data_IF_773747029512
#
_entry.id   IF_773747029512
#
_cell.length_a   1.000
_cell.length_b   1.000
_cell.length_c   1.000
_cell.angle_alpha   90.00
_cell.angle_beta   90.00
_cell.angle_gamma   90.00
#
_symmetry.space_group_name_H-M   'P 1'
#
loop_
_entity.id
_entity.type
_entity.pdbx_description
1 polymer ?
#
# COMPACT_ATOMS: atom_id res chain seq x y z
N UNK A 1 12.04 6.38 34.29
CA UNK A 1 12.82 6.58 33.20
C UNK A 1 11.69 6.95 31.98
N UNK A 2 12.41 8.28 31.87
CA UNK A 2 10.69 8.65 30.57
C UNK A 2 11.38 8.02 29.56
N UNK A 3 10.31 7.18 29.05
CA UNK A 3 11.04 5.78 27.47
C UNK A 3 9.96 7.14 26.23
N UNK A 4 10.88 7.49 24.86
CA UNK A 4 10.74 7.54 24.57
C UNK A 4 9.31 7.05 23.81
N UNK A 5 8.30 7.78 23.29
CA UNK A 5 6.85 6.59 22.99
C UNK A 5 6.41 7.67 21.26
N UNK A 6 5.89 7.18 20.66
CA UNK A 6 4.95 7.56 19.70
C UNK A 6 3.79 7.77 20.04
N UNK A 7 3.22 9.04 19.78
CA UNK A 7 2.20 9.37 20.97
C UNK A 7 1.04 9.84 19.77
N UNK A 8 0.91 10.07 18.02
CA UNK A 8 0.03 10.28 17.09
C UNK A 8 1.19 9.78 15.68
N UNK A 9 0.29 9.76 14.44
CA UNK A 9 0.65 9.48 13.38
C UNK A 9 -0.14 9.84 12.51
N UNK A 10 0.30 10.63 11.33
CA UNK A 10 -0.60 11.17 9.70
C UNK A 10 -0.28 10.05 8.75
N UNK A 11 -1.32 10.07 7.71
CA UNK A 11 -0.98 9.34 6.35
C UNK A 11 -1.03 10.11 5.30
N UNK A 12 -0.14 10.35 4.25
CA UNK A 12 -0.02 11.27 3.11
C UNK A 12 0.27 12.59 3.81
N UNK A 13 -1.03 13.02 2.57
CA UNK A 13 -1.57 14.57 2.99
C UNK A 13 -2.88 14.70 3.87
N UNK A 14 -2.98 13.83 4.44
CA UNK A 14 -4.45 13.67 5.23
C UNK A 14 -3.93 14.37 6.56
N UNK A 15 -4.46 15.71 6.98
CA UNK A 15 -4.77 16.04 8.41
C UNK A 15 -4.76 15.43 9.86
N UNK A 16 -5.94 14.04 9.14
CA UNK A 16 -6.26 13.03 10.21
C UNK A 16 -4.91 12.39 11.69
N UNK A 17 -4.99 12.90 12.62
CA UNK A 17 -4.21 12.32 13.55
C UNK A 17 -4.40 10.72 13.82
N UNK A 18 -3.99 9.54 13.57
CA UNK A 18 -4.63 8.55 14.52
C UNK A 18 -3.74 8.18 15.85
N UNK A 19 -4.05 7.32 16.52
CA UNK A 19 -3.37 7.37 17.99
C UNK A 19 -2.59 5.77 17.58
N UNK A 20 -1.64 5.36 18.08
CA UNK A 20 -0.60 4.63 17.79
C UNK A 20 -1.07 3.09 18.40
N UNK A 21 -1.07 2.03 18.44
CA UNK A 21 -1.21 0.53 19.04
C UNK A 21 -0.38 1.33 20.48
N UNK A 22 -1.36 0.68 21.35
CA UNK A 22 -0.77 0.62 22.85
C UNK A 22 -1.36 1.90 23.68
N UNK A 23 -1.91 3.01 22.74
CA UNK A 23 -2.51 4.12 23.10
C UNK A 23 -3.43 4.75 22.59
N UNK A 24 -4.40 2.78 22.33
CA UNK A 24 -5.91 2.89 22.18
C UNK A 24 -6.23 3.40 20.70
N UNK A 25 -4.94 3.44 19.83
CA UNK A 25 -5.43 3.33 18.21
C UNK A 25 -5.19 1.58 17.96
N UNK A 26 -5.29 1.80 16.47
CA UNK A 26 -5.51 0.39 15.93
C UNK A 26 -4.55 0.13 14.15
N UNK A 27 -4.40 -0.47 13.74
CA UNK A 27 -3.87 -0.41 12.17
C UNK A 27 -5.22 0.51 11.31
N UNK A 28 -4.86 1.18 10.29
CA UNK A 28 -5.35 2.10 9.86
C UNK A 28 -5.50 1.45 8.20
N UNK A 29 -6.88 1.15 7.49
CA UNK A 29 -6.74 0.96 6.55
C UNK A 29 -6.46 2.05 6.01
N UNK A 30 -5.93 2.09 4.24
CA UNK A 30 -5.80 3.18 3.82
C UNK A 30 -6.45 2.56 2.18
N UNK A 31 -7.34 2.60 1.39
CA UNK A 31 -7.86 2.55 0.41
C UNK A 31 -7.24 2.48 -1.12
N UNK A 32 -7.04 1.04 -1.04
CA UNK A 32 -6.18 0.81 -2.46
C UNK A 32 -4.77 0.83 -2.25
N UNK A 33 -4.57 0.57 -0.73
CA UNK A 33 -2.97 0.54 -0.79
C UNK A 33 -2.35 -0.42 0.04
N UNK A 34 -3.30 -0.43 1.40
CA UNK A 34 -3.22 -1.51 1.98
C UNK A 34 -3.38 -0.95 3.77
N UNK A 35 -2.89 -2.01 4.64
CA UNK A 35 -3.45 -1.51 6.38
C UNK A 35 -1.65 -1.12 6.98
N UNK A 36 -1.91 0.04 7.30
CA UNK A 36 -0.73 0.44 8.58
C UNK A 36 -1.26 0.68 9.81
N UNK A 37 -0.44 0.40 10.71
CA UNK A 37 -0.55 0.33 12.07
C UNK A 37 1.52 0.84 12.46
N UNK A 38 1.24 1.48 13.67
CA UNK A 38 2.68 2.38 14.48
C UNK A 38 2.19 1.83 16.04
N UNK A 39 2.84 1.21 16.56
CA UNK A 39 2.97 1.17 17.95
C UNK A 39 3.51 2.24 18.51
N UNK A 40 3.44 2.65 20.06
CA UNK A 40 3.95 2.83 21.14
C UNK A 40 5.36 3.31 21.13
N UNK A 41 5.80 1.75 20.99
CA UNK A 41 7.28 1.71 20.79
C UNK A 41 8.00 2.13 19.44
N UNK A 42 7.27 2.61 18.53
CA UNK A 42 8.04 2.44 17.49
C UNK A 42 7.95 1.62 16.10
N UNK A 43 7.71 0.50 16.37
CA UNK A 43 7.21 -0.79 16.10
C UNK A 43 6.37 -0.46 15.17
N UNK A 44 6.43 -0.90 13.19
CA UNK A 44 5.45 -0.76 12.57
C UNK A 44 5.35 -1.43 11.92
N UNK A 45 3.93 -1.62 11.24
CA UNK A 45 4.00 -2.99 10.06
C UNK A 45 3.04 -2.20 8.77
N UNK A 46 3.16 -2.74 7.49
CA UNK A 46 2.47 -2.58 6.81
C UNK A 46 2.40 -4.18 6.07
N UNK A 47 0.73 -4.04 6.12
CA UNK A 47 0.54 -4.84 4.46
C UNK A 47 -0.16 -4.45 3.38
N UNK A 48 0.43 -4.61 2.21
CA UNK A 48 -0.03 -4.15 1.30
C UNK A 48 -1.46 -4.78 0.85
N UNK A 49 -2.31 -4.38 0.22
CA UNK A 49 -3.33 -4.39 -0.72
C UNK A 49 -3.12 -5.81 -1.60
N UNK A 50 -3.38 -6.71 -1.99
CA UNK A 50 -3.29 -7.36 -3.21
C UNK A 50 -2.66 -7.03 -4.41
N UNK A 51 -3.84 -6.23 -4.94
CA UNK A 51 -3.91 -5.28 -5.96
C UNK A 51 -3.11 -3.91 -5.93
N UNK A 52 -2.09 -3.65 -4.72
CA UNK A 52 -1.52 -2.52 -4.65
C UNK A 52 -0.60 -2.01 -5.65
N UNK A 53 -0.49 -2.53 -7.03
CA UNK A 53 0.31 -2.34 -8.61
C UNK A 53 0.37 -1.51 -8.60
N UNK A 54 0.77 -0.15 -8.02
CA UNK A 54 0.09 1.29 -8.58
C UNK A 54 1.90 1.69 -9.73
N UNK A 55 1.65 1.20 -11.02
CA UNK A 55 2.84 1.66 -11.66
C UNK A 55 3.95 0.77 -12.42
N UNK A 56 4.13 -0.03 -12.64
CA UNK A 56 5.32 -0.87 -12.87
C UNK A 56 6.01 -0.09 -13.96
N UNK A 57 5.48 1.03 -14.84
CA UNK A 57 6.17 1.37 -15.62
C UNK A 57 6.99 3.00 -15.41
N UNK A 58 6.37 3.13 -14.01
CA UNK A 58 7.25 4.73 -13.45
C UNK A 58 8.40 3.82 -12.48
N UNK A 59 8.51 2.49 -12.37
CA UNK A 59 9.68 2.22 -11.31
C UNK A 59 9.37 1.83 -9.73
N UNK A 60 8.03 1.73 -9.37
CA UNK A 60 7.47 1.51 -7.97
C UNK A 60 6.34 1.93 -7.48
N UNK A 61 5.52 1.34 -7.05
CA UNK A 61 4.74 2.52 -6.27
C UNK A 61 5.33 2.75 -4.58
N UNK A 62 4.96 4.00 -4.90
CA UNK A 62 4.89 5.17 -3.88
C UNK A 62 3.83 4.79 -2.44
N UNK A 63 4.22 4.25 -0.98
CA UNK A 63 3.32 4.16 -0.13
C UNK A 63 3.16 5.63 -0.10
N UNK A 64 2.23 6.15 0.71
CA UNK A 64 2.20 7.31 1.54
C UNK A 64 2.72 7.86 2.08
N UNK A 65 3.87 9.06 2.40
CA UNK A 65 4.51 9.12 3.61
C UNK A 65 3.64 9.62 4.79
N UNK A 66 4.37 8.15 5.78
CA UNK A 66 4.16 8.75 6.96
C UNK A 66 4.24 9.77 8.07
N UNK A 67 3.95 10.67 8.23
CA UNK A 67 4.57 11.83 9.69
C UNK A 67 4.07 11.15 10.82
N UNK A 68 5.05 11.32 12.06
CA UNK A 68 4.76 10.48 13.24
C UNK A 68 5.51 11.27 14.65
N UNK A 69 4.94 11.91 15.82
CA UNK A 69 5.39 12.58 16.67
C UNK A 69 5.72 11.76 17.54
N UNK A 70 6.96 11.65 18.32
CA UNK A 70 7.45 11.34 19.61
C UNK A 70 7.41 12.13 20.54
N UNK A 71 6.99 11.26 21.81
CA UNK A 71 7.65 12.31 23.22
C UNK A 71 8.81 11.71 24.06
N UNK A 72 9.61 12.28 24.15
CA UNK A 72 10.85 11.72 25.52
C UNK A 72 9.61 11.55 26.58
N UNK A 73 8.91 11.88 27.23
CA UNK A 73 8.03 11.60 28.89
C UNK A 73 8.35 12.28 29.88
N UNK A 74 9.48 13.49 28.98
CA UNK A 74 9.52 14.66 29.73
C UNK A 74 8.73 16.10 29.41
N UNK A 75 7.78 15.91 28.53
CA UNK A 75 6.84 16.61 27.48
C UNK A 75 7.77 17.46 26.41
N UNK A 76 8.59 17.08 25.71
CA UNK A 76 9.04 16.99 24.69
C UNK A 76 8.73 16.58 24.15
N UNK A 77 8.46 17.34 22.50
CA UNK A 77 8.38 16.31 21.36
C UNK A 77 8.60 16.75 20.27
N UNK A 78 9.17 15.72 19.32
CA UNK A 78 9.46 16.03 17.97
C UNK A 78 8.68 14.90 16.72
N UNK A 79 8.80 15.41 15.47
CA UNK A 79 8.43 14.80 14.42
C UNK A 79 9.23 14.47 13.63
N UNK A 80 8.95 13.01 13.04
CA UNK A 80 9.63 12.58 12.05
C UNK A 80 8.64 11.68 10.81
N UNK A 81 9.52 11.70 10.00
CA UNK A 81 8.86 10.61 8.42
C UNK A 81 9.14 9.03 8.16
N UNK A 82 8.48 8.52 7.81
CA UNK A 82 8.50 7.03 7.33
C UNK A 82 8.11 6.96 5.77
N UNK A 83 9.00 6.79 4.92
CA UNK A 83 8.75 6.46 3.80
C UNK A 83 9.56 5.11 3.34
N UNK A 84 7.94 4.35 2.98
CA UNK A 84 8.08 2.91 2.32
C UNK A 84 8.17 3.08 0.55
N UNK A 85 8.86 2.45 -0.12
CA UNK A 85 8.75 2.27 -1.09
C UNK A 85 8.20 0.47 -1.58
N UNK A 86 7.41 0.37 -2.01
CA UNK A 86 6.93 -0.77 -2.75
C UNK A 86 7.19 -1.14 -3.85
N UNK A 87 8.17 -2.53 -3.91
CA UNK A 87 8.71 -2.68 -5.56
C UNK A 87 6.95 -3.88 -5.83
N UNK A 88 6.60 -4.03 -6.69
CA UNK A 88 5.59 -4.30 -7.59
C UNK A 88 6.29 -5.30 -8.21
N UNK A 89 6.08 -7.00 -7.93
CA UNK A 89 6.40 -7.88 -8.95
C UNK A 89 5.24 -8.08 -9.58
N UNK A 90 6.22 -7.76 -11.01
CA UNK A 90 5.30 -8.39 -12.49
C UNK A 90 4.77 -9.37 -12.37
N UNK A 91 3.41 -9.85 -12.41
CA UNK A 91 3.02 -11.12 -12.43
C UNK A 91 2.87 -11.46 -13.89
N UNK A 92 3.40 -12.25 -14.19
CA UNK A 92 3.40 -12.71 -15.87
C UNK A 92 2.27 -12.89 -16.45
N UNK A 93 1.34 -12.65 -17.74
CA UNK A 93 0.36 -12.38 -18.17
C UNK A 93 0.18 -14.23 -18.25
N UNK A 94 -0.68 -14.67 -17.90
CA UNK A 94 -0.82 -16.24 -18.17
C UNK A 94 -2.26 -15.94 -19.67
N UNK A 95 -1.88 -15.93 -20.77
CA UNK A 95 -2.23 -16.36 -22.06
C UNK A 95 -2.46 -17.76 -21.96
N UNK A 96 -3.62 -18.03 -22.05
CA UNK A 96 -4.55 -19.51 -22.33
C UNK A 96 -4.47 -19.46 -23.88
N UNK A 97 -3.97 -20.23 -24.74
CA UNK A 97 -3.88 -20.30 -26.06
C UNK A 97 -5.47 -20.42 -26.67
N UNK A 98 -6.05 -19.45 -27.05
CA UNK A 98 -7.33 -19.90 -28.04
C UNK A 98 -6.77 -20.28 -29.04
N UNK A 99 -7.67 -21.84 -29.30
CA UNK A 99 -7.71 -22.46 -30.06
C UNK A 99 -8.99 -22.13 -31.57
N UNK A 100 -9.30 -21.62 -32.37
CA UNK A 100 -9.76 -21.60 -33.18
C UNK A 100 -9.65 -22.23 -34.68
N UNK A 101 -10.46 -23.33 -34.81
CA UNK A 101 -10.08 -23.63 -36.10
C UNK A 101 -11.35 -23.56 -37.20
N UNK A 102 -11.24 -23.09 -38.37
CA UNK A 102 -12.34 -23.06 -39.22
C UNK A 102 -12.30 -23.87 -40.74
N UNK A 103 -13.31 -23.98 -41.43
CA UNK A 103 -12.88 -24.64 -42.76
C UNK A 103 -12.73 -23.28 -43.61
N UNK A 104 -12.28 -23.29 -44.63
CA UNK A 104 -12.28 -22.22 -45.59
C UNK A 104 -13.23 -21.06 -46.20
N UNK A 105 -14.45 -22.03 -46.20
CA UNK A 105 -15.70 -21.34 -46.34
C UNK A 105 -16.60 -21.09 -45.28
N UNK A 106 -15.59 -20.68 -43.59
CA UNK A 106 -16.74 -20.40 -43.02
C UNK A 106 -15.73 -18.59 -42.14
N UNK A 107 -16.87 -17.61 -42.56
CA UNK A 107 -15.73 -16.51 -41.45
C UNK A 107 -15.97 -16.52 -40.06
N UNK A 108 -14.72 -16.70 -39.54
CA UNK A 108 -14.84 -16.53 -38.15
C UNK A 108 -14.89 -15.44 -37.46
N UNK A 109 -15.53 -15.15 -36.46
CA UNK A 109 -15.44 -13.80 -35.81
C UNK A 109 -15.23 -14.35 -34.23
N UNK A 110 -14.46 -13.58 -33.62
CA UNK A 110 -13.83 -13.48 -31.92
C UNK A 110 -13.56 -12.26 -31.74
N UNK A 111 -14.34 -12.14 -30.54
CA UNK A 111 -13.42 -10.93 -29.70
C UNK A 111 -12.06 -11.30 -28.94
N UNK A 112 -11.16 -10.31 -29.17
CA UNK A 112 -10.43 -10.30 -28.49
C UNK A 112 -10.72 -9.82 -27.27
N UNK A 113 -10.95 -10.91 -26.28
CA UNK A 113 -11.31 -10.67 -24.70
C UNK A 113 -9.98 -9.74 -24.06
N UNK A 114 -10.53 -8.12 -24.00
CA UNK A 114 -9.33 -7.50 -23.37
C UNK A 114 -9.46 -8.11 -22.22
N UNK A 115 -9.15 -8.73 -21.47
CA UNK A 115 -8.54 -9.16 -20.00
C UNK A 115 -7.39 -8.41 -19.62
N UNK A 116 -7.22 -7.11 -20.51
CA UNK A 116 -6.22 -6.31 -19.97
C UNK A 116 -7.29 -5.22 -18.91
N UNK A 117 -7.22 -5.90 -17.77
CA UNK A 117 -7.61 -5.09 -16.59
C UNK A 117 -6.06 -4.44 -16.18
N UNK A 118 -5.78 -3.49 -16.20
CA UNK A 118 -4.50 -2.97 -14.86
C UNK A 118 -5.04 -2.79 -13.68
#
# INVERSE_FOLDING_TARGET
PDVLSVTGFTIGSSPTVYAPVGAGGGAVTIPGVGLVSIATDGTWSFAPDADYNTDLAAGGSVFPTITYTVEDGAGSSDTATLIVTVTPTNDAPAATDDAVTTNEDAPVSGAVILNDID
#
